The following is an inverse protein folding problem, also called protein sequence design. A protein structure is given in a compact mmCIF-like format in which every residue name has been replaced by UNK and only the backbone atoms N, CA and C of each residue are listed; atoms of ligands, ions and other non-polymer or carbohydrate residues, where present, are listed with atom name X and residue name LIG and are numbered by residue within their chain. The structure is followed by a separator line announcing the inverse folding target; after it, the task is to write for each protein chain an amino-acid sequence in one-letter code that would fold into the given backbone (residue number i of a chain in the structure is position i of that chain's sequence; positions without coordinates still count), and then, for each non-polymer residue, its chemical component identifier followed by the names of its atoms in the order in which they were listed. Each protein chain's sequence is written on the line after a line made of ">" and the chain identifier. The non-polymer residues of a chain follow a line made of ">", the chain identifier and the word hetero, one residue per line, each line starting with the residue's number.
data_IF_732906304360
#
_entry.id   IF_732906304360
#
_cell.length_a   1.000
_cell.length_b   1.000
_cell.length_c   1.000
_cell.angle_alpha   90.00
_cell.angle_beta   90.00
_cell.angle_gamma   90.00
#
_symmetry.space_group_name_H-M   'P 1'
#
loop_
_entity.id
_entity.type
_entity.pdbx_description
1 polymer ?
#
# COMPACT_ATOMS: atom_id res chain seq x y z
N UNK A 1 -10.82 0.87 -15.09
CA UNK A 1 -11.20 2.61 -14.41
C UNK A 1 -10.42 3.15 -12.60
N UNK A 2 -10.15 4.28 -12.04
CA UNK A 2 -9.22 4.28 -11.13
C UNK A 2 -10.63 4.51 -10.37
N UNK A 3 -10.44 3.82 -9.04
CA UNK A 3 -11.50 3.78 -8.07
C UNK A 3 -10.57 4.54 -6.93
N UNK A 4 -9.69 5.34 -7.00
CA UNK A 4 -9.16 5.76 -5.42
C UNK A 4 -7.46 6.09 -6.13
N UNK A 5 -7.42 7.33 -5.75
CA UNK A 5 -5.88 8.00 -6.10
C UNK A 5 -5.24 7.75 -4.44
N UNK A 6 -4.30 7.44 -4.13
CA UNK A 6 -3.39 8.02 -2.68
C UNK A 6 -2.04 8.53 -2.97
N UNK A 7 -2.47 9.74 -2.61
CA UNK A 7 -0.64 10.45 -2.84
C UNK A 7 -0.17 10.28 -1.30
N UNK A 8 1.06 10.32 -1.33
CA UNK A 8 2.41 10.02 -0.37
C UNK A 8 3.32 10.81 -0.28
N UNK A 9 3.32 12.12 0.86
CA UNK A 9 4.16 12.96 1.02
C UNK A 9 4.47 13.94 1.64
N UNK A 10 5.44 15.33 1.44
CA UNK A 10 5.43 16.05 2.72
C UNK A 10 4.61 17.71 2.41
N UNK A 11 4.04 17.80 3.65
CA UNK A 11 3.55 19.25 3.39
C UNK A 11 4.77 20.57 3.88
N UNK A 12 4.49 21.46 3.25
CA UNK A 12 5.86 22.30 3.93
C UNK A 12 4.96 23.67 3.88
N UNK A 13 4.28 24.37 4.99
CA UNK A 13 3.01 25.56 4.93
C UNK A 13 2.11 25.09 4.38
N UNK A 14 1.38 25.84 2.79
CA UNK A 14 0.61 25.41 2.13
C UNK A 14 0.62 24.22 1.44
N UNK A 15 1.96 24.36 1.10
CA UNK A 15 2.22 23.52 -0.02
C UNK A 15 2.44 21.81 0.35
N UNK A 16 1.41 20.62 -0.74
CA UNK A 16 1.94 19.46 -0.97
C UNK A 16 2.58 18.85 -1.91
N UNK A 17 4.22 17.83 -1.65
CA UNK A 17 4.86 17.87 -2.60
C UNK A 17 4.82 16.11 -2.30
N UNK A 18 3.89 16.08 -3.62
CA UNK A 18 3.75 14.41 -3.24
C UNK A 18 5.44 13.14 -3.71
N UNK A 19 5.90 12.22 -3.05
CA UNK A 19 6.29 11.29 -2.92
C UNK A 19 6.40 10.47 -3.81
N UNK A 20 5.01 9.46 -3.77
CA UNK A 20 4.55 8.76 -4.46
C UNK A 20 3.38 8.74 -4.70
N UNK A 21 2.64 8.05 -5.74
CA UNK A 21 1.24 8.17 -5.97
C UNK A 21 0.94 6.87 -6.97
N UNK A 22 -0.38 6.13 -5.86
CA UNK A 22 -1.20 5.13 -5.87
C UNK A 22 -2.05 5.13 -6.61
N UNK A 23 -2.83 3.97 -7.66
CA UNK A 23 -3.87 4.40 -8.18
C UNK A 23 -4.67 3.05 -7.84
N UNK A 24 -5.51 2.45 -7.40
CA UNK A 24 -6.69 1.61 -7.29
C UNK A 24 -7.18 1.25 -8.30
N UNK A 25 -6.96 0.52 -9.36
CA UNK A 25 -8.01 0.41 -10.45
C UNK A 25 -8.63 -0.85 -10.68
N UNK A 26 -9.94 -0.89 -11.32
CA UNK A 26 -10.88 -2.09 -10.99
C UNK A 26 -10.51 -3.07 -11.96
N UNK A 27 -9.96 -3.18 -12.82
CA UNK A 27 -9.84 -3.89 -14.22
C UNK A 27 -8.25 -4.27 -13.65
N UNK A 28 -7.68 -5.19 -14.88
CA UNK A 28 -8.73 -6.34 -15.19
C UNK A 28 -8.96 -7.26 -13.59
N UNK A 29 -8.64 -6.83 -12.35
CA UNK A 29 -9.17 -7.52 -11.22
C UNK A 29 -8.23 -6.31 -10.25
N UNK A 30 -9.50 -5.77 -9.24
CA UNK A 30 -8.67 -4.86 -8.40
C UNK A 30 -7.41 -4.57 -7.96
N UNK A 31 -6.75 -3.76 -7.91
CA UNK A 31 -5.47 -3.64 -7.48
C UNK A 31 -4.49 -2.22 -7.35
N UNK A 32 -3.84 -2.28 -6.48
CA UNK A 32 -2.70 -0.68 -6.93
C UNK A 32 -1.88 -1.29 -7.46
N UNK A 33 -1.43 -0.18 -8.31
CA UNK A 33 -0.50 0.79 -9.09
C UNK A 33 0.14 1.58 -8.45
N UNK A 34 1.55 2.05 -8.48
CA UNK A 34 2.45 2.91 -8.02
C UNK A 34 2.54 3.19 -9.45
N UNK A 35 3.17 5.04 -9.30
CA UNK A 35 3.66 5.37 -10.26
C UNK A 35 4.10 6.54 -9.67
N UNK A 36 5.61 6.46 -10.23
CA UNK A 36 6.66 7.12 -9.79
C UNK A 36 6.91 8.92 -10.70
N UNK A 37 7.27 10.17 -10.20
CA UNK A 37 7.39 10.97 -11.02
C UNK A 37 8.06 10.83 -11.74
N UNK A 38 8.33 10.83 -13.11
CA UNK A 38 9.61 11.03 -13.93
C UNK A 38 10.24 12.33 -14.02
N UNK A 39 11.29 12.00 -13.87
CA UNK A 39 12.18 13.72 -13.01
C UNK A 39 12.64 14.15 -14.43
N UNK A 40 12.58 13.65 -15.80
CA UNK A 40 13.16 13.76 -17.13
C UNK A 40 12.20 14.22 -18.16
N UNK A 41 10.39 13.85 -17.67
CA UNK A 41 9.63 13.95 -19.10
C UNK A 41 8.44 14.25 -18.45
N UNK A 42 8.18 15.35 -16.93
CA UNK A 42 6.60 15.44 -16.54
C UNK A 42 5.64 14.55 -16.49
N UNK A 43 6.30 13.14 -17.00
CA UNK A 43 5.16 11.91 -16.90
C UNK A 43 5.12 11.55 -15.82
N UNK A 44 4.47 10.57 -15.84
CA UNK A 44 4.19 9.28 -14.24
C UNK A 44 4.37 8.27 -14.72
N UNK A 45 5.15 7.63 -14.49
CA UNK A 45 5.71 6.23 -15.18
C UNK A 45 5.17 4.83 -14.53
N UNK A 46 4.63 3.68 -14.19
CA UNK A 46 4.15 3.04 -13.64
C UNK A 46 5.13 2.04 -12.68
N UNK A 47 5.71 2.30 -12.05
CA UNK A 47 6.85 1.11 -11.55
C UNK A 47 6.75 -0.20 -11.84
N UNK A 48 5.97 -0.71 -12.77
CA UNK A 48 5.39 -2.31 -13.18
C UNK A 48 5.14 -2.97 -11.85
N UNK A 49 4.79 -2.95 -10.87
CA UNK A 49 4.44 -3.60 -9.81
C UNK A 49 3.02 -3.47 -9.38
N UNK A 50 2.23 -4.52 -9.32
CA UNK A 50 0.68 -4.48 -9.12
C UNK A 50 0.52 -5.21 -7.73
N UNK A 51 -0.44 -4.68 -6.91
CA UNK A 51 -1.13 -5.59 -5.78
C UNK A 51 -2.37 -6.14 -6.36
N UNK A 52 -2.73 -6.89 -6.30
CA UNK A 52 -3.93 -7.35 -6.37
C UNK A 52 -4.56 -7.26 -4.73
N UNK A 53 -5.80 -6.70 -4.77
CA UNK A 53 -6.67 -6.73 -3.50
C UNK A 53 -8.50 -7.04 -3.71
N UNK A 54 -8.59 -7.53 -2.41
CA UNK A 54 -10.34 -7.64 -2.17
C UNK A 54 -10.76 -5.95 -1.97
N UNK A 55 -11.42 -5.76 -2.72
CA UNK A 55 -12.52 -4.22 -2.32
C UNK A 55 -13.21 -4.46 -0.82
N UNK A 56 -13.16 -5.17 -0.21
CA UNK A 56 -13.80 -5.49 1.07
C UNK A 56 -13.07 -5.75 2.01
N UNK A 57 -11.69 -5.59 2.04
CA UNK A 57 -10.25 -5.64 2.87
C UNK A 57 -10.36 -4.56 3.67
N UNK A 58 -10.48 -4.91 5.14
CA UNK A 58 -10.02 -3.72 6.04
C UNK A 58 -8.87 -3.26 6.07
N UNK A 59 -8.32 -3.60 5.47
CA UNK A 59 -6.63 -3.37 5.26
C UNK A 59 -6.16 -3.08 3.79
N UNK A 60 -6.73 -2.93 3.15
CA UNK A 60 -6.77 -2.32 2.19
C UNK A 60 -5.65 -1.16 1.83
N UNK A 61 -5.47 -0.39 2.75
CA UNK A 61 -4.57 0.60 2.53
C UNK A 61 -3.18 0.23 3.22
N UNK A 62 -3.20 -0.49 4.92
CA UNK A 62 -2.41 -0.79 5.68
C UNK A 62 -1.65 -1.91 4.65
N UNK A 63 -2.04 -3.01 3.28
CA UNK A 63 -1.28 -3.40 2.76
C UNK A 63 -0.55 -2.80 1.58
N UNK A 64 -1.01 -1.66 0.88
CA UNK A 64 -0.60 -0.81 0.21
C UNK A 64 0.87 -0.11 0.96
N UNK A 65 0.80 0.44 1.74
CA UNK A 65 2.36 0.88 2.57
C UNK A 65 2.84 -0.17 3.33
N UNK A 66 2.50 -1.74 3.39
CA UNK A 66 3.49 -2.47 3.28
C UNK A 66 4.22 -3.09 1.96
N UNK A 67 3.63 -3.00 1.28
CA UNK A 67 4.27 -3.49 0.04
C UNK A 67 4.78 -1.84 -0.50
N UNK A 68 4.41 -0.98 -0.90
CA UNK A 68 5.27 -0.04 -1.48
C UNK A 68 5.65 1.47 -0.70
N UNK A 69 5.13 1.58 0.57
CA UNK A 69 5.57 2.14 1.50
C UNK A 69 6.63 1.93 2.74
N UNK A 70 6.75 0.56 2.64
CA UNK A 70 7.54 -0.20 3.82
C UNK A 70 8.93 1.00 4.34
N UNK A 71 9.60 1.74 3.28
CA UNK A 71 10.97 2.80 3.96
C UNK A 71 10.20 4.01 4.76
N UNK A 72 8.97 4.26 4.73
CA UNK A 72 7.89 4.93 5.37
C UNK A 72 7.56 4.50 6.42
N UNK A 73 7.44 3.87 6.81
CA UNK A 73 6.71 3.04 8.02
C UNK A 73 7.42 3.46 9.67
N UNK A 74 7.24 3.63 10.43
CA UNK A 74 7.95 4.47 11.73
C UNK A 74 8.47 3.45 12.72
N UNK A 75 8.39 1.92 12.25
CA UNK A 75 8.96 0.73 12.98
C UNK A 75 9.54 -0.06 11.55
N UNK A 76 10.00 0.32 10.69
CA UNK A 76 10.60 0.05 9.19
C UNK A 76 11.44 -0.82 9.67
N UNK A 77 12.68 -1.57 10.45
CA UNK A 77 13.06 -2.71 10.69
C UNK A 77 12.56 -3.61 11.21
N UNK A 78 11.04 -3.59 12.10
CA UNK A 78 11.02 -4.53 12.96
C UNK A 78 9.94 -5.42 11.85
N UNK A 79 9.16 -4.43 11.11
CA UNK A 79 8.21 -4.92 9.65
C UNK A 79 9.16 -5.57 9.19
N UNK A 80 10.44 -5.10 8.64
CA UNK A 80 10.98 -6.14 7.32
C UNK A 80 11.41 -7.80 8.25
N UNK A 81 11.84 -7.48 9.35
CA UNK A 81 12.14 -8.96 10.53
C UNK A 81 10.70 -10.08 9.78
N UNK A 82 9.56 -9.19 9.95
CA UNK A 82 8.49 -9.75 10.59
C UNK A 82 8.33 -10.26 8.89
N UNK A 83 8.22 -9.54 7.78
CA UNK A 83 8.08 -9.81 6.58
C UNK A 83 8.75 -10.82 6.04
N UNK A 84 9.95 -11.33 6.60
CA UNK A 84 11.18 -12.40 6.05
C UNK A 84 10.73 -13.33 5.29
N UNK A 85 9.60 -13.83 6.76
CA UNK A 85 9.61 -15.07 5.93
C UNK A 85 8.72 -15.27 4.92
N UNK A 86 7.60 -14.73 4.71
CA UNK A 86 6.88 -14.30 3.66
C UNK A 86 7.62 -13.97 2.02
N UNK A 87 8.42 -12.59 2.32
CA UNK A 87 9.50 -12.74 1.42
C UNK A 87 10.00 -14.03 0.97
N UNK A 88 10.81 -15.22 1.59
CA UNK A 88 11.21 -15.88 1.59
C UNK A 88 10.48 -16.91 0.80
N UNK A 89 9.26 -17.10 1.07
CA UNK A 89 8.71 -18.56 1.00
C UNK A 89 7.67 -18.16 -0.76
N UNK A 90 7.79 -16.90 -1.12
CA UNK A 90 7.52 -16.30 -2.27
C UNK A 90 8.91 -16.51 -3.43
N UNK A 91 9.76 -16.67 -3.10
CA UNK A 91 11.07 -17.04 -3.48
C UNK A 91 11.11 -18.50 -4.20
N UNK A 92 10.51 -19.49 -2.89
CA UNK A 92 10.69 -20.43 -3.75
C UNK A 92 9.71 -21.35 -4.58
N UNK A 93 8.34 -20.80 -4.78
CA UNK A 93 7.67 -20.68 -5.95
C UNK A 93 8.60 -20.79 -7.21
N UNK A 94 8.39 -22.11 -7.66
CA UNK A 94 9.26 -22.04 -9.03
C UNK A 94 8.26 -21.08 -10.20
N UNK A 95 9.07 -20.25 -10.53
CA UNK A 95 8.69 -19.48 -11.98
C UNK A 95 8.19 -18.28 -11.10
N UNK A 96 8.80 -17.71 -9.61
CA UNK A 96 8.79 -16.08 -9.63
C UNK A 96 9.75 -15.28 -9.77
N UNK A 97 10.89 -15.41 -10.30
CA UNK A 97 11.85 -14.77 -10.65
C UNK A 97 11.71 -13.37 -11.11
N UNK A 98 12.15 -12.94 -9.83
CA UNK A 98 12.20 -11.42 -10.26
C UNK A 98 13.65 -10.61 -8.82
N UNK A 99 14.23 -9.94 -9.12
CA UNK A 99 15.13 -10.01 -7.94
C UNK A 99 14.59 -8.94 -6.97
N UNK A 100 16.11 -8.51 -6.30
CA UNK A 100 15.75 -8.07 -4.77
C UNK A 100 14.93 -6.85 -4.94
N UNK A 101 13.69 -6.98 -4.70
CA UNK A 101 12.93 -5.97 -4.67
C UNK A 101 11.88 -6.03 -3.58
N UNK A 102 11.51 -4.96 -2.28
CA UNK A 102 10.47 -5.11 -1.50
C UNK A 102 9.04 -5.64 -1.28
N UNK A 103 8.82 -5.72 -2.97
CA UNK A 103 7.66 -6.42 -3.06
C UNK A 103 7.56 -7.67 -3.22
N UNK A 104 6.77 -7.88 -2.42
CA UNK A 104 6.42 -9.74 -1.97
C UNK A 104 5.06 -9.71 -1.67
N UNK A 105 4.31 -8.73 -1.24
CA UNK A 105 2.69 -8.80 -0.76
C UNK A 105 1.55 -8.35 -2.21
N UNK A 106 2.23 -9.02 -3.19
CA UNK A 106 1.76 -8.80 -4.84
C UNK A 106 0.08 -9.31 -4.53
N UNK A 107 -0.09 -10.29 -3.74
CA UNK A 107 -1.53 -10.62 -3.42
C UNK A 107 -1.87 -11.29 -1.98
N UNK A 108 -1.94 -9.99 -1.51
CA UNK A 108 -1.99 -10.33 0.05
C UNK A 108 -3.52 -11.71 0.82
N UNK A 109 -4.27 -11.96 -0.33
CA UNK A 109 -5.13 -12.63 0.41
C UNK A 109 -4.85 -14.36 -0.47
N UNK A 110 -3.94 -14.02 -1.02
CA UNK A 110 -2.77 -16.04 -1.08
C UNK A 110 -2.53 -16.07 0.12
N UNK A 111 -1.59 -15.03 0.95
CA UNK A 111 -0.93 -15.43 1.83
C UNK A 111 -2.13 -16.06 3.25
N UNK A 112 -3.03 -15.40 3.15
CA UNK A 112 -3.92 -15.47 4.33
C UNK A 112 -4.57 -17.01 4.12
N UNK A 113 -4.64 -17.87 3.11
CA UNK A 113 -4.83 -18.79 2.44
C UNK A 113 -3.51 -19.97 3.44
N UNK A 114 -2.50 -19.37 3.78
CA UNK A 114 -1.67 -20.24 4.57
C UNK A 114 -1.41 -19.78 5.64
N UNK A 115 -1.71 -20.78 6.58
CA UNK A 115 -2.05 -20.64 8.11
C UNK A 115 -0.80 -19.62 8.86
N UNK A 116 0.38 -20.48 8.50
CA UNK A 116 1.62 -19.64 9.16
C UNK A 116 1.97 -18.46 8.43
N UNK A 117 1.96 -18.11 7.16
CA UNK A 117 2.29 -17.03 6.44
C UNK A 117 0.86 -15.64 7.06
N UNK A 118 -0.05 -16.06 7.47
CA UNK A 118 -1.48 -15.66 7.32
C UNK A 118 -0.91 -14.91 8.94
N UNK A 119 -0.10 -15.41 9.81
CA UNK A 119 0.06 -15.02 10.93
C UNK A 119 1.31 -13.98 11.25
N UNK A 120 2.49 -14.27 10.13
CA UNK A 120 3.18 -13.02 9.91
C UNK A 120 2.31 -11.49 9.04
N UNK A 121 1.71 -11.97 7.87
CA UNK A 121 0.79 -10.84 7.32
C UNK A 121 0.28 -10.24 8.72
N UNK A 122 -0.62 -10.75 9.36
CA UNK A 122 -1.34 -10.22 10.24
C UNK A 122 -0.50 -9.25 11.46
N UNK A 123 0.56 -9.71 12.03
CA UNK A 123 1.48 -9.41 12.49
C UNK A 123 2.15 -7.73 11.74
N UNK A 124 2.08 -8.39 10.62
CA UNK A 124 2.99 -6.58 10.10
C UNK A 124 2.53 -5.90 9.82
N UNK A 125 0.54 -5.96 9.65
CA UNK A 125 -0.54 -5.33 9.60
C UNK A 125 -0.84 -4.47 11.16
N UNK A 126 -0.57 -5.12 12.07
CA UNK A 126 -0.87 -4.41 13.52
C UNK A 126 0.43 -3.52 13.87
N UNK A 127 1.62 -3.92 13.09
CA UNK A 127 3.12 -3.26 13.92
C UNK A 127 2.87 -2.39 12.88
N UNK A 128 2.50 -1.84 11.75
CA UNK A 128 2.41 -1.10 10.66
C UNK A 128 1.63 0.32 11.13
N UNK A 129 -0.16 -0.10 11.80
CA UNK A 129 -1.10 0.11 12.13
C UNK A 129 -1.19 1.07 13.54
N UNK A 130 -0.44 0.09 14.85
CA UNK A 130 0.19 0.94 15.33
C UNK A 130 1.26 1.85 15.29
N UNK A 131 2.27 1.33 14.88
CA UNK A 131 3.59 2.04 14.82
C UNK A 131 3.51 3.23 14.06
N UNK A 132 2.69 3.69 12.88
CA UNK A 132 2.30 4.56 11.96
C UNK A 132 2.76 4.47 10.94
N UNK A 133 2.77 5.87 10.34
CA UNK A 133 3.88 5.89 8.54
C UNK A 133 4.25 7.22 8.33
N UNK A 134 4.70 7.76 8.30
CA UNK A 134 5.85 8.70 8.25
C UNK A 134 5.43 9.99 7.50
N UNK A 135 5.06 9.55 6.20
CA UNK A 135 4.60 10.82 4.99
C UNK A 135 3.24 11.00 5.54
N UNK A 136 2.60 12.45 4.91
CA UNK A 136 0.98 12.60 5.00
C UNK A 136 0.53 11.89 3.67
N UNK A 137 -0.42 11.82 3.92
CA UNK A 137 -1.59 11.21 2.82
C UNK A 137 -2.83 11.61 2.59
N UNK A 138 -2.98 11.87 1.01
CA UNK A 138 -4.00 11.95 0.49
C UNK A 138 -4.42 11.13 -0.17
N UNK A 139 -5.86 11.32 0.67
CA UNK A 139 -6.84 10.04 -0.69
C UNK A 139 -7.66 10.83 -1.52
N UNK A 140 -7.78 10.57 -2.73
CA UNK A 140 -9.15 11.07 -3.71
C UNK A 140 -9.76 9.50 -4.05
N UNK A 141 -11.10 9.88 -3.37
CA UNK A 141 -12.02 8.37 -3.98
C UNK A 141 -12.76 8.73 -5.03
N UNK A 142 -13.04 8.14 -6.42
CA UNK A 142 -13.67 8.12 -7.19
C UNK A 142 -15.12 6.97 -7.32
N UNK A 143 -14.94 6.38 -6.24
CA UNK A 143 -15.77 5.62 -6.28
C UNK A 143 -16.61 5.84 -4.79
N UNK A 144 -17.88 6.04 -4.19
CA UNK A 144 -18.69 6.60 -3.31
C UNK A 144 -18.99 5.12 -2.41
N UNK A 145 -18.43 3.72 -3.28
CA UNK A 145 -19.27 2.61 -2.43
C UNK A 145 -17.99 2.14 -1.95
N UNK A 146 -16.70 2.70 -1.96
CA UNK A 146 -15.62 2.78 -1.23
C UNK A 146 -15.36 3.82 -0.27
N UNK A 147 -16.23 4.54 0.08
CA UNK A 147 -15.27 6.06 0.97
C UNK A 147 -15.31 5.32 2.80
N UNK A 148 -16.49 5.17 2.84
CA UNK A 148 -16.49 4.45 4.39
C UNK A 148 -15.57 3.36 4.82
N UNK A 149 -15.26 2.28 3.92
CA UNK A 149 -14.01 1.61 4.14
C UNK A 149 -12.74 2.00 4.06
N UNK A 150 -12.13 2.96 3.37
CA UNK A 150 -11.24 3.82 3.13
C UNK A 150 -11.33 4.54 4.38
N UNK A 151 -12.07 5.49 4.77
CA UNK A 151 -11.49 6.05 5.83
C UNK A 151 -11.36 4.96 7.04
N UNK A 152 -12.23 4.19 7.17
CA UNK A 152 -11.99 3.45 8.52
C UNK A 152 -10.14 2.44 8.28
N UNK A 153 -10.18 2.26 6.76
CA UNK A 153 -8.75 2.07 6.93
C UNK A 153 -7.42 2.53 7.02
N UNK A 154 -7.78 3.97 6.66
CA UNK A 154 -7.04 5.26 7.38
C UNK A 154 -7.02 5.64 9.03
N UNK A 155 -8.19 5.79 9.70
CA UNK A 155 -8.22 5.93 10.78
C UNK A 155 -8.21 4.71 11.85
N UNK A 156 -7.29 3.22 11.28
CA UNK A 156 -6.97 2.42 11.69
C UNK A 156 -5.37 2.58 12.00
N UNK A 157 -4.47 3.67 11.39
CA UNK A 157 -3.25 3.60 11.39
C UNK A 157 -3.15 4.80 12.64
N UNK A 158 -2.28 4.76 13.48
CA UNK A 158 -2.13 5.27 14.52
C UNK A 158 -0.91 6.80 14.25
N UNK A 159 -1.81 8.06 14.37
CA UNK A 159 -1.20 9.26 14.19
C UNK A 159 -1.03 9.42 12.73
N UNK A 160 -1.74 8.74 12.12
CA UNK A 160 -1.69 8.90 10.39
C UNK A 160 -2.28 10.44 10.07
N UNK A 161 -1.67 11.10 9.60
CA UNK A 161 -2.10 12.56 8.99
C UNK A 161 -2.50 12.27 7.48
N UNK A 162 -3.87 12.41 7.72
CA UNK A 162 -4.74 12.62 5.96
C UNK A 162 -5.36 13.02 5.57
N UNK A 163 -5.65 13.42 4.18
CA UNK A 163 -6.90 14.20 3.95
C UNK A 163 -8.07 13.24 2.81
N UNK A 164 -9.03 13.18 3.04
CA UNK A 164 -10.01 12.59 2.31
C UNK A 164 -10.83 13.11 1.64
N UNK A 165 -11.04 13.10 0.21
CA UNK A 165 -11.44 13.75 -0.59
C UNK A 165 -12.60 12.60 -1.56
N UNK A 166 -13.80 12.65 -1.07
CA UNK A 166 -15.07 11.71 -1.68
C UNK A 166 -15.03 12.14 -3.33
N UNK A 167 -16.01 11.00 -4.07
CA UNK A 167 -16.63 11.36 -4.92
C UNK A 167 -18.08 12.24 -4.96
N UNK A 168 -17.78 13.65 -5.24
CA UNK A 168 -18.62 14.41 -5.43
C UNK A 168 -18.78 15.27 -6.71
#
# INVERSE_FOLDING_TARGET
>A
MPLVSMLWGRQEGQSFYPEKILWLLEHPHPHWVETVRDNLKLDFRESGFRQFVSLSSMHLITDAMLMFGLEYAIEKERLIENLNPIRLSVRVKPGSFLGISHHFLGAPFEIEQDEVLREFLKASRRFLEEGGFGLQVVVLSYNPYLEDLLIENLERIRGLNYKFYGAK
#
